data_IF_660875295282
#
_entry.id   IF_660875295282
#
_cell.length_a   1.000
_cell.length_b   1.000
_cell.length_c   1.000
_cell.angle_alpha   90.00
_cell.angle_beta   90.00
_cell.angle_gamma   90.00
#
_symmetry.space_group_name_H-M   'P 1'
#
loop_
_entity.id
_entity.type
_entity.pdbx_description
1 polymer ?
#
# COMPACT_ATOMS: atom_id res chain seq x y z
N UNK A 1 -26.68 -2.95 -14.97
CA UNK A 1 -25.12 -2.75 -15.38
C UNK A 1 -24.06 -3.79 -15.02
N UNK A 2 -23.36 -4.88 -15.95
CA UNK A 2 -22.54 -5.69 -15.50
C UNK A 2 -21.28 -4.88 -14.33
N UNK A 3 -21.34 -6.07 -13.53
CA UNK A 3 -19.87 -5.66 -12.76
C UNK A 3 -19.23 -5.50 -13.23
N UNK A 4 -18.22 -6.06 -14.31
CA UNK A 4 -17.14 -5.59 -15.31
C UNK A 4 -17.46 -4.27 -16.15
N UNK A 5 -18.28 -3.50 -16.27
CA UNK A 5 -18.53 -2.08 -16.81
C UNK A 5 -18.38 -1.10 -15.69
N UNK A 6 -18.98 -1.92 -14.34
CA UNK A 6 -18.43 -0.94 -13.26
C UNK A 6 -17.05 -0.76 -13.22
N UNK A 7 -16.84 -1.82 -12.94
CA UNK A 7 -14.62 -2.44 -12.32
C UNK A 7 -14.22 -1.24 -13.30
N UNK A 8 -14.92 -1.32 -14.69
CA UNK A 8 -13.69 -1.08 -16.54
C UNK A 8 -14.04 0.62 -15.85
N UNK A 9 -15.27 1.34 -15.98
CA UNK A 9 -15.44 3.00 -15.55
C UNK A 9 -14.69 3.16 -14.57
N UNK A 10 -14.93 2.96 -13.26
CA UNK A 10 -14.03 2.95 -11.97
C UNK A 10 -12.19 2.93 -12.36
N UNK A 11 -12.25 1.78 -12.98
CA UNK A 11 -10.22 1.89 -13.13
C UNK A 11 -10.07 3.01 -14.57
N UNK A 12 -10.84 3.37 -15.44
CA UNK A 12 -10.61 4.49 -16.10
C UNK A 12 -11.01 6.10 -15.66
N UNK A 13 -11.87 5.81 -14.37
CA UNK A 13 -11.70 7.51 -13.46
C UNK A 13 -10.72 7.54 -12.65
N UNK A 14 -10.54 6.80 -12.05
CA UNK A 14 -8.90 6.88 -11.21
C UNK A 14 -7.89 6.80 -11.84
N UNK A 15 -7.49 6.14 -13.11
CA UNK A 15 -6.78 6.47 -13.76
C UNK A 15 -6.29 8.16 -14.36
N UNK A 16 -7.33 8.57 -14.38
CA UNK A 16 -7.62 9.61 -14.88
C UNK A 16 -7.60 11.05 -13.61
N UNK A 17 -7.58 10.67 -12.64
CA UNK A 17 -8.16 11.41 -11.82
C UNK A 17 -6.41 11.36 -10.81
N UNK A 18 -5.51 10.48 -11.32
CA UNK A 18 -3.89 10.17 -10.53
C UNK A 18 -3.03 10.33 -11.45
N UNK A 19 -3.59 10.68 -13.03
CA UNK A 19 -2.74 11.31 -14.18
C UNK A 19 -2.02 12.08 -13.55
N UNK A 20 -0.28 12.34 -13.60
CA UNK A 20 0.73 13.15 -13.46
C UNK A 20 0.94 13.16 -11.61
N UNK A 21 0.69 12.24 -10.79
CA UNK A 21 0.76 11.90 -9.39
C UNK A 21 2.02 11.17 -9.23
N UNK A 22 3.28 12.33 -8.60
CA UNK A 22 4.23 11.69 -8.32
C UNK A 22 5.15 10.90 -7.23
N UNK A 23 4.13 10.83 -5.99
CA UNK A 23 4.27 11.24 -5.16
C UNK A 23 4.17 9.45 -4.29
N UNK A 24 4.38 8.32 -5.39
CA UNK A 24 4.25 7.00 -5.10
C UNK A 24 3.00 6.29 -5.11
N UNK A 25 1.74 7.54 -5.35
CA UNK A 25 0.63 6.94 -4.81
C UNK A 25 -0.33 7.04 -6.84
N UNK A 26 0.28 6.87 -7.75
CA UNK A 26 0.06 6.88 -8.98
C UNK A 26 -0.93 6.24 -9.40
N UNK A 27 -1.69 6.26 -10.61
CA UNK A 27 -1.89 5.20 -11.07
C UNK A 27 -1.43 3.51 -11.37
N UNK A 28 0.06 3.87 -11.46
CA UNK A 28 0.98 2.62 -11.79
C UNK A 28 0.54 1.73 -10.32
N UNK A 29 0.75 2.21 -9.00
CA UNK A 29 0.77 1.88 -7.57
C UNK A 29 -0.71 0.78 -7.88
N UNK A 30 -1.94 2.05 -8.13
CA UNK A 30 -3.39 1.23 -8.21
C UNK A 30 -3.44 0.28 -9.08
N UNK A 31 -3.02 0.31 -9.77
CA UNK A 31 -2.86 -0.69 -11.03
C UNK A 31 -2.26 -2.28 -10.52
N UNK A 32 -1.55 -1.86 -9.72
CA UNK A 32 -0.40 -2.96 -9.18
C UNK A 32 -0.95 -3.57 -8.04
N UNK A 33 -1.80 -2.81 -7.13
CA UNK A 33 -2.39 -3.27 -6.47
C UNK A 33 -2.90 -4.17 -6.48
N UNK A 34 -4.22 -3.52 -7.22
CA UNK A 34 -5.88 -4.43 -8.17
C UNK A 34 -5.18 -5.48 -8.72
N UNK A 35 -4.46 -5.54 -9.72
CA UNK A 35 -3.27 -7.05 -9.67
C UNK A 35 -3.30 -8.23 -9.00
N UNK A 36 -2.73 -7.32 -7.70
CA UNK A 36 -2.15 -8.62 -7.09
C UNK A 36 -3.50 -8.70 -5.58
N UNK A 37 -4.60 -8.11 -5.90
CA UNK A 37 -5.66 -8.25 -5.03
C UNK A 37 -6.58 -9.29 -5.96
N UNK A 38 -6.53 -9.06 -6.96
CA UNK A 38 -7.33 -10.43 -8.23
C UNK A 38 -6.24 -11.38 -7.90
N UNK A 39 -5.74 -11.67 -7.67
CA UNK A 39 -4.32 -12.72 -7.67
C UNK A 39 -4.46 -13.83 -6.44
N UNK A 40 -4.86 -13.11 -4.91
CA UNK A 40 -4.56 -12.76 -3.75
C UNK A 40 -6.40 -13.46 -3.89
N UNK A 41 -7.42 -12.80 -3.77
CA UNK A 41 -8.84 -12.48 -3.83
C UNK A 41 -9.27 -14.04 -4.60
N UNK A 42 -8.69 -14.28 -5.51
CA UNK A 42 -9.40 -15.22 -5.96
C UNK A 42 -9.53 -16.81 -5.24
N UNK A 43 -7.77 -17.27 -4.65
CA UNK A 43 -7.43 -17.96 -4.37
C UNK A 43 -7.68 -18.22 -3.04
N UNK A 44 -7.88 -17.29 -2.34
CA UNK A 44 -8.61 -16.93 -0.50
C UNK A 44 -10.45 -17.50 -1.02
N UNK A 45 -11.10 -16.70 -1.88
CA UNK A 45 -12.36 -17.14 -1.90
C UNK A 45 -13.05 -15.89 -2.00
N UNK A 46 -12.78 -14.07 -1.99
CA UNK A 46 -13.31 -13.54 -1.62
C UNK A 46 -14.07 -12.95 -2.60
N UNK A 47 -15.12 -12.50 -1.91
CA UNK A 47 -16.05 -11.37 -2.67
C UNK A 47 -15.57 -10.37 -3.78
N UNK A 48 -14.74 -10.77 -5.04
CA UNK A 48 -13.78 -10.12 -6.27
C UNK A 48 -14.68 -8.61 -6.64
N UNK A 49 -15.52 -8.66 -6.71
CA UNK A 49 -16.26 -7.10 -7.12
C UNK A 49 -16.18 -6.27 -5.83
N UNK A 50 -16.43 -6.49 -4.57
CA UNK A 50 -16.19 -6.08 -3.16
C UNK A 50 -14.03 -5.33 -2.98
N UNK A 51 -13.59 -6.18 -3.27
CA UNK A 51 -12.05 -5.85 -3.24
C UNK A 51 -11.73 -5.82 -4.37
N UNK A 52 -12.04 -6.06 -5.85
CA UNK A 52 -11.36 -4.86 -7.07
C UNK A 52 -12.20 -3.69 -6.66
N UNK A 53 -13.04 -2.73 -6.70
CA UNK A 53 -13.70 -1.87 -6.38
C UNK A 53 -12.31 -0.99 -5.38
N UNK A 54 -12.37 -1.53 -3.98
CA UNK A 54 -11.51 -1.43 -2.95
C UNK A 54 -9.88 -1.03 -3.52
N UNK A 55 -9.43 -2.24 -4.29
CA UNK A 55 -8.16 -1.99 -4.80
C UNK A 55 -8.15 -0.41 -5.61
N UNK A 56 -9.29 -0.48 -6.20
CA UNK A 56 -9.20 1.02 -7.40
C UNK A 56 -9.61 2.12 -7.04
N UNK A 57 -10.30 2.16 -5.43
CA UNK A 57 -10.28 3.18 -5.00
C UNK A 57 -9.79 3.71 -3.56
N UNK A 58 -9.02 2.67 -3.18
CA UNK A 58 -8.29 2.93 -1.28
C UNK A 58 -7.36 4.24 -1.44
N UNK A 59 -6.41 4.95 -2.47
CA UNK A 59 -5.84 5.73 -3.00
C UNK A 59 -6.34 7.26 -3.21
N UNK A 60 -7.84 7.17 -3.64
CA UNK A 60 -8.58 7.67 -4.42
C UNK A 60 -8.53 9.65 -4.05
N UNK A 61 -8.46 9.92 -2.32
CA UNK A 61 -8.17 10.70 -2.36
C UNK A 61 -7.29 10.38 -0.77
N UNK A 62 -5.80 10.24 -1.01
CA UNK A 62 -5.05 10.08 0.24
C UNK A 62 -4.93 10.89 1.56
N UNK A 63 -5.12 10.43 2.11
CA UNK A 63 -5.43 11.24 3.73
C UNK A 63 -3.96 12.23 3.53
N UNK A 64 -3.15 11.97 3.46
CA UNK A 64 -1.59 12.69 3.81
C UNK A 64 -2.06 14.19 2.60
N UNK A 65 -2.58 14.23 1.71
CA UNK A 65 -3.02 15.37 0.94
C UNK A 65 -4.35 15.92 1.49
N UNK A 66 -4.95 15.65 2.40
CA UNK A 66 -5.94 16.22 2.94
C UNK A 66 -5.63 16.68 4.75
N UNK A 67 -4.87 17.01 5.00
CA UNK A 67 -4.69 17.32 6.64
C UNK A 67 -4.38 15.96 7.46
N UNK A 68 -4.09 15.09 6.94
CA UNK A 68 -4.60 13.81 7.95
C UNK A 68 -6.01 13.08 7.78
N UNK A 69 -6.87 13.65 7.23
CA UNK A 69 -8.51 13.39 7.97
C UNK A 69 -8.57 12.34 7.23
N UNK A 70 -8.76 10.97 7.66
CA UNK A 70 -9.24 9.42 7.13
C UNK A 70 -10.59 9.64 6.81
N UNK A 71 -11.44 10.21 6.24
CA UNK A 71 -12.86 10.48 6.29
C UNK A 71 -12.95 10.72 4.69
N UNK A 72 -12.16 11.56 4.55
CA UNK A 72 -12.04 12.06 2.69
C UNK A 72 -11.98 10.80 1.36
N UNK A 73 -11.08 9.53 1.50
CA UNK A 73 -11.16 8.78 0.79
C UNK A 73 -12.20 7.92 0.70
N UNK A 74 -13.02 7.73 2.08
CA UNK A 74 -14.40 7.19 1.58
C UNK A 74 -15.60 7.75 1.57
N UNK A 75 -15.62 8.97 1.86
CA UNK A 75 -16.45 10.25 0.97
C UNK A 75 -16.13 9.73 -0.16
N UNK A 76 -15.29 10.67 -0.89
CA UNK A 76 -15.12 10.32 -2.74
C UNK A 76 -15.57 8.62 -3.20
N UNK A 77 -14.79 7.93 -2.64
CA UNK A 77 -15.58 6.48 -2.80
C UNK A 77 -17.26 6.45 -2.90
N UNK A 78 -17.78 6.89 -1.96
CA UNK A 78 -19.05 6.82 -2.21
C UNK A 78 -19.98 7.52 -3.20
N UNK A 79 -19.49 8.76 -3.01
CA UNK A 79 -20.06 9.58 -4.11
C UNK A 79 -19.90 8.85 -5.55
N UNK A 80 -18.45 8.20 -5.95
CA UNK A 80 -18.19 7.24 -7.74
C UNK A 80 -19.32 6.32 -7.23
N UNK A 81 -19.02 5.50 -6.56
CA UNK A 81 -19.70 4.07 -6.56
C UNK A 81 -21.50 4.09 -6.38
N UNK A 82 -22.04 5.46 -5.96
CA UNK A 82 -23.68 5.78 -6.12
C UNK A 82 -23.50 7.02 -7.31
N UNK A 83 -22.45 7.31 -7.80
CA UNK A 83 -22.70 7.27 -9.59
C UNK A 83 -22.94 6.45 -10.93
N UNK A 84 -22.24 5.41 -10.12
CA UNK A 84 -22.15 4.07 -11.13
C UNK A 84 -23.38 3.23 -10.66
N UNK A 85 -24.24 3.74 -9.71
CA UNK A 85 -25.39 2.63 -9.32
C UNK A 85 -25.07 1.53 -8.55
N UNK A 86 -23.84 1.66 -7.81
CA UNK A 86 -23.40 0.05 -7.06
C UNK A 86 -24.07 0.17 -5.71
N UNK A 87 -24.70 -1.10 -5.44
CA UNK A 87 -25.46 -1.13 -4.34
C UNK A 87 -24.93 -0.73 -3.41
N UNK A 88 -25.90 -0.30 -2.10
CA UNK A 88 -25.53 0.67 -1.00
C UNK A 88 -25.30 -0.26 -0.02
N UNK A 89 -24.77 -1.34 0.15
CA UNK A 89 -24.56 -2.58 1.03
C UNK A 89 -23.20 -2.76 0.56
N UNK A 90 -22.79 -2.80 -0.66
CA UNK A 90 -21.06 -2.84 -1.46
C UNK A 90 -20.75 -1.66 -1.00
N UNK A 91 -21.36 -0.51 -1.64
CA UNK A 91 -20.43 0.46 -1.18
C UNK A 91 -19.98 1.01 0.17
N UNK A 92 -21.10 0.47 1.28
CA UNK A 92 -21.13 0.68 2.37
C UNK A 92 -19.65 0.08 3.16
N UNK A 93 -19.38 -1.28 2.35
CA UNK A 93 -18.49 -2.45 2.60
C UNK A 93 -17.14 -1.90 2.27
N UNK A 94 -16.75 -1.14 0.82
CA UNK A 94 -15.67 -0.52 0.31
C UNK A 94 -15.37 0.23 0.98
N UNK A 95 -15.52 1.55 1.19
CA UNK A 95 -15.87 2.35 2.30
C UNK A 95 -15.35 2.11 3.69
N UNK A 96 -15.90 1.14 4.25
CA UNK A 96 -14.90 0.87 5.83
C UNK A 96 -13.68 0.08 5.77
N UNK A 97 -13.24 -0.44 4.58
CA UNK A 97 -12.06 -1.07 4.25
C UNK A 97 -11.31 0.17 3.90
N UNK A 98 -11.35 1.09 2.99
CA UNK A 98 -10.91 2.25 2.55
C UNK A 98 -10.68 3.14 3.96
N UNK A 99 -11.64 3.36 4.87
CA UNK A 99 -11.00 3.70 5.97
C UNK A 99 -10.16 3.15 7.12
N UNK A 100 -10.08 1.59 6.81
CA UNK A 100 -9.06 0.97 8.10
C UNK A 100 -7.55 0.51 7.47
N UNK A 101 -7.87 0.81 6.11
CA UNK A 101 -6.20 0.20 5.35
C UNK A 101 -5.45 0.69 5.71
N UNK A 102 -4.89 2.13 6.06
CA UNK A 102 -3.89 2.83 6.11
C UNK A 102 -2.70 1.91 7.15
N UNK A 103 -1.78 1.83 6.87
CA UNK A 103 -0.54 1.82 8.40
C UNK A 103 -0.59 2.87 8.84
N UNK A 104 -0.54 2.74 10.48
CA UNK A 104 -0.75 3.77 11.51
C UNK A 104 0.73 3.84 12.09
N UNK A 105 1.69 3.13 11.39
CA UNK A 105 2.87 2.77 12.74
C UNK A 105 3.31 1.59 12.56
N UNK A 106 4.71 1.22 13.31
CA UNK A 106 5.16 0.02 13.75
C UNK A 106 4.15 -0.66 15.06
N UNK A 107 4.09 0.58 16.07
CA UNK A 107 3.20 0.15 17.01
C UNK A 107 1.57 0.18 16.79
N UNK A 108 1.00 0.59 15.49
CA UNK A 108 -0.56 0.72 15.59
C UNK A 108 -0.83 -1.01 14.50
N UNK A 109 -1.74 -1.70 15.37
CA UNK A 109 -2.33 -2.53 15.00
C UNK A 109 -3.47 -1.87 14.01
N UNK A 110 -3.43 -2.62 12.80
CA UNK A 110 -5.16 -2.23 11.88
C UNK A 110 -5.33 -3.87 11.63
N UNK A 111 -6.39 -3.73 11.97
CA UNK A 111 -7.18 -5.02 12.20
C UNK A 111 -8.00 -5.36 10.46
N UNK A 112 -7.82 -5.61 10.07
CA UNK A 112 -9.34 -5.75 9.09
C UNK A 112 -10.20 -6.97 9.10
N UNK A 113 -11.20 -6.66 9.17
CA UNK A 113 -12.61 -7.40 9.91
C UNK A 113 -12.96 -8.39 8.62
N UNK A 114 -13.03 -8.05 7.46
CA UNK A 114 -13.54 -8.91 6.23
C UNK A 114 -12.45 -9.39 5.37
N UNK A 115 -12.94 -10.52 4.88
CA UNK A 115 -12.08 -11.13 3.95
C UNK A 115 -11.19 -10.17 2.68
N UNK A 116 -12.67 -9.60 2.06
CA UNK A 116 -12.08 -8.47 1.04
C UNK A 116 -11.14 -7.63 1.79
N UNK A 117 -11.50 -6.46 2.89
CA UNK A 117 -10.34 -6.37 3.35
C UNK A 117 -8.73 -6.37 3.48
N UNK A 118 -9.12 -7.81 4.68
CA UNK A 118 -7.47 -8.63 4.59
C UNK A 118 -6.76 -8.84 2.92
N UNK A 119 -7.37 -9.24 1.91
CA UNK A 119 -6.81 -9.11 0.59
C UNK A 119 -6.10 -7.97 0.04
N UNK A 120 -7.24 -6.44 0.01
CA UNK A 120 -6.73 -5.76 -0.77
C UNK A 120 -5.62 -4.90 0.65
N UNK A 121 -5.74 -4.78 1.92
CA UNK A 121 -4.38 -4.54 2.77
C UNK A 121 -3.18 -5.22 2.38
N UNK A 122 -3.01 -6.89 1.90
CA UNK A 122 -2.40 -7.84 1.69
C UNK A 122 -1.48 -6.92 0.61
N UNK A 123 -2.71 -6.95 -0.60
CA UNK A 123 -1.80 -5.98 -1.56
C UNK A 123 -1.18 -4.88 -1.88
N UNK A 124 -1.78 -4.32 -0.90
CA UNK A 124 -1.27 -3.16 -0.98
C UNK A 124 0.21 -3.12 -0.31
N UNK A 125 0.30 -3.50 0.94
CA UNK A 125 1.30 -4.28 1.62
C UNK A 125 2.76 -4.97 0.66
N UNK A 126 2.37 -5.85 -0.07
CA UNK A 126 3.01 -6.11 -1.04
C UNK A 126 3.81 -5.10 -2.01
N UNK A 127 3.00 -4.24 -2.46
CA UNK A 127 3.18 -3.34 -3.20
C UNK A 127 4.45 -2.39 -2.90
N UNK A 128 4.97 -2.48 -1.65
CA UNK A 128 5.78 -2.03 -0.61
C UNK A 128 7.18 -2.51 -0.73
N UNK A 129 6.92 -3.87 -0.08
CA UNK A 129 8.67 -5.16 -0.57
C UNK A 129 8.53 -5.19 -1.53
N UNK A 130 9.57 -5.61 -1.96
CA UNK A 130 10.37 -6.73 -2.26
C UNK A 130 10.84 -5.79 -4.05
N UNK A 131 11.30 -6.13 -4.56
CA UNK A 131 11.80 -5.26 -5.82
C UNK A 131 11.39 -3.58 -6.54
N UNK A 132 9.67 -3.86 -6.66
CA UNK A 132 8.99 -2.64 -6.57
C UNK A 132 9.19 -1.86 -5.38
N UNK A 133 9.11 -2.46 -3.95
CA UNK A 133 9.18 -1.96 -2.57
C UNK A 133 10.43 -1.44 -2.41
N UNK A 134 11.69 -2.16 -2.82
CA UNK A 134 12.98 -1.37 -3.12
C UNK A 134 13.10 -0.08 -3.93
N UNK A 135 12.64 -0.02 -5.31
CA UNK A 135 12.59 1.14 -5.79
C UNK A 135 11.75 2.22 -5.54
N UNK A 136 10.67 1.93 -5.20
CA UNK A 136 9.49 3.03 -4.42
C UNK A 136 10.10 3.76 -3.13
N UNK A 137 11.05 2.88 -2.09
CA UNK A 137 11.85 3.91 -1.44
C UNK A 137 12.33 4.43 -1.50
N UNK A 138 13.39 4.45 -2.56
CA UNK A 138 14.78 5.19 -3.10
C UNK A 138 14.47 6.12 -3.65
N UNK A 139 13.36 6.34 -4.62
CA UNK A 139 12.38 7.00 -5.34
C UNK A 139 12.28 8.05 -4.31
N UNK A 140 11.51 7.57 -3.51
CA UNK A 140 10.91 8.59 -2.39
C UNK A 140 11.72 9.16 -2.02
N UNK A 141 12.94 8.41 -1.17
CA UNK A 141 14.10 8.79 -0.87
C UNK A 141 14.52 9.87 -1.80
N UNK A 142 14.84 9.98 -2.57
CA UNK A 142 15.01 11.11 -3.83
C UNK A 142 14.12 12.38 -3.26
N UNK A 143 12.94 11.95 -3.84
CA UNK A 143 12.33 13.41 -3.80
C UNK A 143 12.63 13.98 -2.19
N UNK A 144 12.60 13.10 -1.67
CA UNK A 144 12.27 14.00 -0.19
C UNK A 144 13.79 14.64 0.21
N UNK A 145 14.85 14.45 -0.57
CA UNK A 145 16.49 14.64 -0.70
C UNK A 145 16.66 14.12 0.69
N UNK A 146 16.17 12.91 0.57
CA UNK A 146 16.90 11.72 1.73
C UNK A 146 18.78 11.33 1.45
N UNK A 147 19.08 10.99 2.38
CA UNK A 147 20.40 10.42 1.75
C UNK A 147 20.39 8.53 1.60
N UNK A 148 21.10 8.34 0.95
CA UNK A 148 20.56 6.74 0.37
C UNK A 148 20.86 5.63 1.97
N UNK A 149 22.06 6.32 2.65
CA UNK A 149 22.79 5.50 3.50
C UNK A 149 23.75 6.56 4.35
N UNK A 150 23.53 6.63 5.59
CA UNK A 150 24.70 7.12 7.03
C UNK A 150 25.18 6.25 7.53
N UNK A 151 26.40 5.50 7.65
CA UNK A 151 27.21 4.71 8.60
C UNK A 151 26.98 5.21 9.52
N UNK A 152 26.43 4.48 10.72
CA UNK A 152 26.40 4.33 12.02
C UNK A 152 24.94 5.04 12.51
N UNK A 153 24.55 5.50 11.64
CA UNK A 153 22.24 6.02 12.27
C UNK A 153 22.08 4.29 12.10
N UNK A 154 21.31 4.68 12.85
CA UNK A 154 20.36 3.17 13.45
C UNK A 154 19.14 3.62 13.30
N UNK A 155 17.98 2.56 12.77
CA UNK A 155 16.79 2.47 12.61
C UNK A 155 16.26 3.12 13.79
N UNK A 156 14.97 3.49 13.74
CA UNK A 156 14.15 4.31 15.07
C UNK A 156 13.17 3.25 14.83
N UNK A 157 12.39 2.73 15.29
CA UNK A 157 11.17 1.86 15.40
C UNK A 157 9.89 2.76 16.09
N UNK A 158 9.30 3.46 15.19
CA UNK A 158 8.07 4.30 15.50
C UNK A 158 6.96 3.68 16.08
N UNK A 159 6.46 4.37 17.21
CA UNK A 159 5.35 3.99 18.30
C UNK A 159 4.04 4.69 17.82
N UNK A 160 4.38 5.56 17.35
CA UNK A 160 3.01 6.60 16.76
C UNK A 160 3.17 6.71 15.23
N UNK A 161 1.97 7.28 14.55
CA UNK A 161 2.14 8.01 13.42
C UNK A 161 2.59 8.75 13.45
N UNK A 162 2.63 9.79 13.93
CA UNK A 162 2.85 11.32 13.78
C UNK A 162 4.66 11.10 13.99
N UNK A 163 5.23 10.56 14.99
CA UNK A 163 6.98 10.58 14.78
C UNK A 163 7.16 9.74 13.18
N UNK A 164 6.03 8.99 12.88
CA UNK A 164 6.60 8.14 12.04
C UNK A 164 6.95 9.02 10.40
N UNK A 165 5.96 9.75 10.39
CA UNK A 165 5.30 11.15 9.29
C UNK A 165 6.71 11.79 9.25
N UNK A 166 7.17 11.90 10.62
CA UNK A 166 8.14 13.49 10.73
C UNK A 166 9.66 12.90 10.85
N UNK A 167 9.61 11.29 10.57
CA UNK A 167 11.47 11.15 10.14
C UNK A 167 11.79 10.93 8.80
N UNK A 168 13.08 11.51 9.02
CA UNK A 168 13.79 12.36 7.94
C UNK A 168 15.27 11.33 7.49
N UNK A 169 15.31 10.16 8.36
CA UNK A 169 16.11 9.11 8.07
C UNK A 169 16.33 8.84 6.87
N UNK A 170 17.78 8.41 6.40
CA UNK A 170 18.36 7.40 5.38
C UNK A 170 17.30 6.41 4.64
N UNK A 171 16.96 6.47 3.35
CA UNK A 171 16.49 5.58 2.30
C UNK A 171 16.29 4.28 3.13
N UNK A 172 17.26 3.78 3.55
CA UNK A 172 18.33 2.62 3.91
C UNK A 172 17.21 2.27 5.10
N UNK A 173 16.84 3.26 6.08
CA UNK A 173 16.84 3.03 7.47
C UNK A 173 15.16 2.71 7.43
N UNK A 174 14.33 2.94 6.48
CA UNK A 174 13.18 2.61 6.37
C UNK A 174 12.67 1.37 6.07
N UNK A 175 14.00 0.15 5.14
CA UNK A 175 13.57 -0.61 5.39
C UNK A 175 13.44 -1.46 6.72
N UNK A 176 14.18 -1.37 7.78
CA UNK A 176 14.38 -1.94 9.11
C UNK A 176 13.37 -1.16 9.95
N UNK A 177 12.61 0.22 9.73
CA UNK A 177 11.49 0.89 10.62
C UNK A 177 10.38 0.64 9.47
N UNK A 178 10.00 0.07 8.81
CA UNK A 178 9.20 -0.49 8.18
C UNK A 178 8.84 -1.73 6.99
N UNK A 179 9.56 -1.89 6.29
CA UNK A 179 9.31 -2.70 5.09
C UNK A 179 9.97 -4.27 5.31
N UNK A 180 10.57 -4.23 6.16
CA UNK A 180 10.66 -5.44 7.00
C UNK A 180 9.71 -6.04 7.84
N UNK A 181 8.89 -5.65 8.63
CA UNK A 181 8.27 -5.59 9.80
C UNK A 181 6.64 -5.71 8.61
N UNK A 182 6.34 -5.68 7.58
CA UNK A 182 5.13 -5.66 6.51
C UNK A 182 4.64 -7.22 6.64
N UNK A 183 6.01 -8.49 6.32
CA UNK A 183 6.03 -9.69 6.51
C UNK A 183 5.08 -10.10 7.24
N UNK A 184 5.27 -10.00 8.34
CA UNK A 184 4.73 -10.76 9.75
C UNK A 184 3.18 -9.89 10.00
N UNK A 185 2.47 -9.04 8.89
CA UNK A 185 1.60 -8.28 9.15
C UNK A 185 0.29 -8.53 7.90
N UNK A 186 0.46 -9.46 7.58
CA UNK A 186 -0.36 -10.41 6.09
C UNK A 186 -0.94 -10.86 6.80
N UNK A 187 -2.31 -10.72 6.07
CA UNK A 187 -3.30 -11.71 7.25
C UNK A 187 -3.62 -12.90 6.03
N UNK A 188 -3.65 -12.95 4.56
CA UNK A 188 -3.84 -13.98 4.10
C UNK A 188 -2.84 -14.96 4.01
N UNK A 189 -3.35 -16.63 3.74
CA UNK A 189 -2.33 -17.35 3.12
C UNK A 189 -1.39 -17.27 2.27
N UNK A 190 -2.12 -16.51 1.27
CA UNK A 190 -1.22 -16.30 -0.14
C UNK A 190 -0.51 -15.15 -0.50
N UNK A 191 -1.25 -14.29 0.90
CA UNK A 191 -0.40 -12.71 1.07
C UNK A 191 1.03 -13.14 1.82
N UNK A 192 1.16 -14.11 2.50
CA UNK A 192 2.08 -14.49 3.85
C UNK A 192 3.33 -15.36 2.97
N UNK A 193 2.64 -16.13 1.91
CA UNK A 193 3.61 -16.72 1.27
C UNK A 193 4.43 -15.77 -0.17
N UNK A 194 3.40 -14.83 -0.47
CA UNK A 194 4.20 -13.72 -1.46
C UNK A 194 5.55 -12.93 -0.70
N UNK A 195 4.77 -12.43 0.35
CA UNK A 195 5.82 -11.76 1.24
C UNK A 195 6.75 -12.21 1.59
N UNK A 196 6.72 -13.61 1.99
CA UNK A 196 8.22 -14.31 1.95
C UNK A 196 9.03 -14.44 1.71
N UNK A 197 8.79 -14.10 0.12
CA UNK A 197 10.10 -14.17 -0.97
C UNK A 197 10.20 -13.16 -1.06
N UNK A 198 9.49 -11.73 -1.09
CA UNK A 198 9.72 -10.45 -1.22
C UNK A 198 10.61 -9.99 -0.42
N UNK A 199 10.38 -10.75 0.96
CA UNK A 199 11.17 -10.13 2.35
C UNK A 199 12.90 -10.52 2.06
N UNK A 200 12.90 -11.84 1.91
CA UNK A 200 13.83 -12.37 1.74
C UNK A 200 14.94 -11.63 0.14
N UNK A 201 14.21 -11.33 -0.91
CA UNK A 201 14.79 -10.66 -1.85
C UNK A 201 14.76 -9.12 -1.19
N UNK A 202 14.44 -8.50 -0.44
CA UNK A 202 14.96 -7.26 0.17
C UNK A 202 16.33 -7.50 1.27
N UNK A 203 16.45 -8.69 1.66
CA UNK A 203 17.10 -8.91 3.17
C UNK A 203 18.65 -9.17 2.04
N UNK A 204 18.57 -9.94 0.82
CA UNK A 204 19.76 -10.35 0.10
C UNK A 204 20.01 -8.93 -0.67
N UNK A 205 19.08 -8.25 -0.99
CA UNK A 205 19.81 -6.40 -1.59
C UNK A 205 20.46 -5.66 -0.07
N UNK A 206 19.67 -5.63 0.68
CA UNK A 206 20.87 -5.10 1.84
C UNK A 206 21.78 -5.90 1.97
N UNK A 207 22.25 -7.07 2.16
CA UNK A 207 23.38 -7.34 2.28
C UNK A 207 24.35 -6.83 1.54
N UNK A 208 23.86 -7.02 0.01
CA UNK A 208 24.74 -6.55 -1.29
C UNK A 208 25.39 -4.98 -1.04
N UNK A 209 23.83 -4.14 -0.63
CA UNK A 209 24.17 -2.48 -0.92
C UNK A 209 25.28 -2.34 0.12
N UNK A 210 25.33 -2.85 0.87
CA UNK A 210 25.77 -2.72 2.46
C UNK A 210 27.58 -2.95 2.12
N UNK A 211 27.90 -4.46 1.34
CA UNK A 211 29.20 -4.78 0.85
C UNK A 211 29.67 -3.56 -0.10
N UNK A 212 28.63 -3.30 -1.06
CA UNK A 212 29.35 -2.65 -2.40
C UNK A 212 29.49 -1.07 -1.68
N UNK A 213 28.77 -0.50 -0.11
CA UNK A 213 29.10 0.70 0.06
C UNK A 213 30.30 0.91 0.93
N UNK A 214 30.93 -0.61 1.63
CA UNK A 214 32.28 -0.75 2.18
C UNK A 214 33.72 -0.60 0.52
N UNK A 215 32.60 -0.97 -0.30
CA UNK A 215 33.91 -1.01 -1.51
C UNK A 215 34.12 -2.55 -0.96
N UNK A 216 33.50 -3.60 -0.81
CA UNK A 216 34.10 -4.99 -0.49
C UNK A 216 33.55 -5.97 -1.58
N UNK A 217 32.66 -5.45 -2.75
CA UNK A 217 32.15 -6.62 -3.66
C UNK A 217 32.63 -6.27 -4.84
#
# INVERSE_FOLDING_TARGET
>A
MNKQEILDKIAALVKNRLDGESSGHDWWHVYRVWKMTRHIGFKEGADMFVAELTALLHDIADHKFHGGDDTVGPAVAKELLSAENVPGDVTDHVCEIIMTLSFKGAGVVTEMRTLEGKVVQDADRLDAIGAIGIARAFAYGGHKNRPLHIPGETPVLHQSKEAYFKSNGPSINHFYEKLLLLKDRMNTQIGKEIAEGRHHFMEEYLARFLQEWEGQS
#
